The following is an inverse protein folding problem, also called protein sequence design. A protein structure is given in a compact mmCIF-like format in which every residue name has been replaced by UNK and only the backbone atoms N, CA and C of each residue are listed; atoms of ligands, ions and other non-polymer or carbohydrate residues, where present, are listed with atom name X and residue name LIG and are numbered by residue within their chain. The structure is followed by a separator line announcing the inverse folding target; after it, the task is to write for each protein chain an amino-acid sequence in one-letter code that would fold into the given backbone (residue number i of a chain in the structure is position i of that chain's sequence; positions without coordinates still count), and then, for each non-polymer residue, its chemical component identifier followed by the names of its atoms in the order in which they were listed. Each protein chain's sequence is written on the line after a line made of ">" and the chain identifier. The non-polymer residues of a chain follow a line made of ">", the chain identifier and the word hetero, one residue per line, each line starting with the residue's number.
data_IF_388726912282
#
_entry.id   IF_388726912282
#
_cell.length_a   1.000
_cell.length_b   1.000
_cell.length_c   1.000
_cell.angle_alpha   90.00
_cell.angle_beta   90.00
_cell.angle_gamma   90.00
#
_symmetry.space_group_name_H-M   'P 1'
#
loop_
_entity.id
_entity.type
_entity.pdbx_description
1 polymer ?
#
# COMPACT_ATOMS: atom_id res chain seq x y z
N UNK A 1 28.13 27.53 17.09
CA UNK A 1 28.29 27.13 16.25
C UNK A 1 28.37 25.58 16.15
N UNK A 2 29.37 24.71 17.09
CA UNK A 2 29.23 23.43 17.66
C UNK A 2 28.57 22.75 17.46
N UNK A 3 27.47 23.34 18.69
CA UNK A 3 26.21 22.36 19.06
C UNK A 3 25.19 22.55 17.87
N UNK A 4 25.03 23.04 16.72
CA UNK A 4 23.84 23.47 15.80
C UNK A 4 24.81 22.44 15.03
N UNK A 5 25.91 22.24 14.93
CA UNK A 5 26.58 21.24 13.98
C UNK A 5 26.04 20.20 14.15
N UNK A 6 26.36 19.80 15.40
CA UNK A 6 26.24 18.78 15.93
C UNK A 6 24.64 18.12 16.43
N UNK A 7 23.52 19.10 16.05
CA UNK A 7 22.40 18.56 15.70
C UNK A 7 21.56 18.19 14.71
N UNK A 8 22.68 19.21 13.31
CA UNK A 8 22.52 18.97 11.98
C UNK A 8 22.99 17.41 11.67
N UNK A 9 24.31 16.93 12.32
CA UNK A 9 24.71 15.50 12.29
C UNK A 9 24.36 14.29 12.72
N UNK A 10 23.13 15.26 13.55
CA UNK A 10 22.44 13.95 14.34
C UNK A 10 21.34 13.70 13.61
N UNK A 11 20.93 14.76 12.72
CA UNK A 11 19.63 14.64 11.78
C UNK A 11 20.00 13.89 10.39
N UNK A 12 21.28 13.57 10.29
CA UNK A 12 21.87 13.03 9.12
C UNK A 12 22.09 11.71 9.04
N UNK A 13 21.32 11.01 10.72
CA UNK A 13 21.41 9.66 10.75
C UNK A 13 20.33 8.95 10.96
N UNK A 14 19.46 9.45 10.40
CA UNK A 14 17.95 8.97 9.99
C UNK A 14 18.39 8.05 9.31
N UNK A 15 18.39 6.54 9.54
CA UNK A 15 17.68 6.19 8.50
C UNK A 15 16.61 6.24 7.43
N UNK A 16 16.23 6.85 6.36
CA UNK A 16 15.37 7.03 5.94
C UNK A 16 15.08 5.87 5.07
N UNK A 17 14.19 4.77 5.12
CA UNK A 17 13.88 3.44 3.99
C UNK A 17 12.88 4.47 3.24
N UNK A 18 13.39 4.68 1.74
CA UNK A 18 12.36 5.29 1.01
C UNK A 18 12.73 4.44 -0.21
N UNK A 19 12.77 3.30 -0.20
CA UNK A 19 12.64 2.29 -1.41
C UNK A 19 11.55 1.89 -1.71
N UNK A 20 11.24 2.82 -2.33
CA UNK A 20 9.25 2.51 -3.52
C UNK A 20 10.25 2.37 -4.94
N UNK A 21 11.27 3.93 -4.97
CA UNK A 21 11.03 3.88 -6.65
C UNK A 21 12.56 2.97 -6.66
N UNK A 22 13.08 2.41 -6.06
CA UNK A 22 14.66 2.05 -6.26
C UNK A 22 14.61 1.48 -7.57
N UNK A 23 13.55 1.04 -8.70
CA UNK A 23 13.95 0.19 -9.93
C UNK A 23 14.39 2.10 -10.97
N UNK A 24 13.78 3.12 -10.53
CA UNK A 24 14.16 4.00 -11.25
C UNK A 24 14.96 4.78 -10.91
N UNK A 25 15.71 4.58 -9.63
CA UNK A 25 17.22 4.74 -9.60
C UNK A 25 18.36 4.49 -10.42
N UNK A 26 17.76 3.40 -11.23
CA UNK A 26 18.91 2.79 -11.61
C UNK A 26 19.14 2.94 -13.37
N UNK A 27 17.89 3.83 -13.57
CA UNK A 27 17.61 4.42 -14.89
C UNK A 27 17.76 5.73 -14.97
N UNK A 28 19.28 6.34 -14.95
CA UNK A 28 19.57 7.71 -15.36
C UNK A 28 19.63 8.13 -16.95
N UNK A 29 19.00 7.30 -17.61
CA UNK A 29 18.40 8.00 -19.21
C UNK A 29 17.23 8.03 -19.04
N UNK A 30 16.10 8.09 -18.06
CA UNK A 30 14.86 8.18 -18.41
C UNK A 30 14.21 9.63 -17.43
N UNK A 31 13.39 10.92 -17.69
CA UNK A 31 13.55 11.88 -17.45
C UNK A 31 12.35 11.79 -15.94
N UNK A 32 12.24 10.68 -15.53
CA UNK A 32 11.30 10.01 -14.57
C UNK A 32 12.16 9.85 -13.55
N UNK A 33 13.42 9.60 -13.46
CA UNK A 33 14.58 9.83 -12.50
C UNK A 33 14.49 10.78 -11.34
N UNK A 34 14.12 12.09 -11.98
CA UNK A 34 14.25 13.01 -11.23
C UNK A 34 12.88 13.11 -9.67
N UNK A 35 11.87 11.86 -10.13
CA UNK A 35 11.41 11.97 -8.95
C UNK A 35 11.68 10.97 -7.61
N UNK A 36 12.93 10.23 -7.95
CA UNK A 36 13.59 9.72 -6.68
C UNK A 36 15.06 10.43 -6.94
N UNK A 37 15.71 11.04 -7.75
CA UNK A 37 17.04 11.50 -7.82
C UNK A 37 17.37 13.10 -7.99
N UNK A 38 16.92 14.11 -7.10
CA UNK A 38 16.52 15.29 -7.33
C UNK A 38 17.82 16.08 -8.34
N UNK A 39 19.09 15.57 -7.90
CA UNK A 39 20.34 15.89 -8.83
C UNK A 39 20.53 15.02 -9.94
N UNK A 40 19.63 14.24 -9.95
CA UNK A 40 19.80 13.63 -11.83
C UNK A 40 19.62 14.56 -12.38
N UNK A 41 20.74 14.89 -13.88
CA UNK A 41 20.39 15.71 -15.10
C UNK A 41 20.11 14.64 -15.60
N UNK A 42 18.51 14.43 -16.77
CA UNK A 42 18.35 14.40 -17.78
C UNK A 42 19.41 14.57 -19.15
N UNK A 43 19.08 13.63 -19.69
CA UNK A 43 20.18 14.02 -20.81
C UNK A 43 19.20 14.84 -22.52
N UNK A 44 18.16 14.69 -22.05
CA UNK A 44 17.08 14.96 -23.11
C UNK A 44 16.94 16.58 -22.59
N UNK A 45 16.74 17.23 -24.11
CA UNK A 45 16.54 18.53 -24.19
C UNK A 45 15.18 19.42 -23.37
N UNK A 46 13.87 18.06 -24.19
CA UNK A 46 12.71 18.42 -24.15
C UNK A 46 11.99 17.12 -23.79
N UNK A 47 11.60 16.73 -22.52
CA UNK A 47 10.38 15.61 -22.25
C UNK A 47 9.00 16.34 -22.18
N UNK A 48 8.29 15.06 -23.10
CA UNK A 48 6.44 15.45 -22.38
C UNK A 48 6.27 13.69 -22.54
N UNK A 49 5.61 14.20 -20.95
CA UNK A 49 4.96 12.48 -21.04
C UNK A 49 3.41 13.07 -21.10
N UNK A 50 2.95 12.03 -21.60
CA UNK A 50 1.22 11.75 -21.74
C UNK A 50 0.62 10.57 -21.27
N UNK A 51 -0.21 10.72 -20.34
CA UNK A 51 -0.77 10.26 -19.76
C UNK A 51 -0.57 8.84 -19.93
N UNK A 52 -0.44 7.39 -18.35
CA UNK A 52 -0.84 6.08 -18.53
C UNK A 52 0.50 5.92 -19.28
N UNK A 53 0.64 6.46 -20.68
CA UNK A 53 1.79 6.13 -21.41
C UNK A 53 3.01 6.39 -21.28
N UNK A 54 3.42 6.84 -20.63
CA UNK A 54 4.86 7.57 -20.05
C UNK A 54 4.92 7.23 -19.09
N UNK A 55 4.38 6.86 -17.83
CA UNK A 55 4.85 6.61 -16.61
C UNK A 55 3.99 5.46 -15.98
N UNK A 56 3.93 4.10 -16.47
CA UNK A 56 2.60 3.54 -14.99
C UNK A 56 3.95 2.65 -14.39
N UNK A 57 3.83 2.51 -12.68
CA UNK A 57 4.29 2.08 -11.83
C UNK A 57 3.19 1.10 -11.09
N UNK A 58 3.49 -0.31 -10.50
CA UNK A 58 3.38 -0.95 -10.01
C UNK A 58 4.09 -2.02 -8.95
N UNK A 59 3.47 -1.99 -7.74
CA UNK A 59 4.57 -2.82 -6.99
C UNK A 59 3.75 -3.89 -5.98
N UNK A 60 3.88 -5.21 -5.76
CA UNK A 60 2.92 -5.85 -5.13
C UNK A 60 3.47 -6.11 -3.94
N UNK A 61 3.62 -6.47 -2.44
CA UNK A 61 4.29 -7.24 -2.01
C UNK A 61 3.30 -8.14 -0.67
N UNK A 62 3.70 -9.04 -0.27
CA UNK A 62 2.78 -9.94 0.74
C UNK A 62 4.03 -10.75 1.84
N UNK A 63 3.74 -9.73 2.90
CA UNK A 63 4.34 -10.87 4.36
C UNK A 63 3.85 -12.29 4.64
N UNK A 64 2.42 -12.94 4.47
CA UNK A 64 1.76 -13.92 4.38
C UNK A 64 3.22 -15.22 4.16
N UNK A 65 3.18 -15.55 2.61
CA UNK A 65 3.80 -16.20 2.08
C UNK A 65 4.55 -16.02 0.33
N UNK A 66 5.40 -16.65 -0.07
CA UNK A 66 5.77 -16.14 -1.14
C UNK A 66 5.11 -17.41 -1.95
N UNK A 67 5.33 -17.02 -3.59
CA UNK A 67 4.78 -17.85 -4.81
C UNK A 67 5.83 -19.30 -4.42
N UNK A 68 6.72 -19.19 -3.66
CA UNK A 68 7.70 -20.89 -3.77
C UNK A 68 7.06 -21.05 -2.75
N UNK A 69 6.09 -20.95 -1.88
CA UNK A 69 5.34 -21.50 -0.77
C UNK A 69 4.54 -22.37 -0.73
N UNK A 70 3.73 -21.55 -2.06
CA UNK A 70 2.36 -22.42 -2.64
C UNK A 70 2.61 -23.36 -2.95
N UNK A 71 3.62 -23.54 -4.20
CA UNK A 71 3.92 -24.33 -4.89
C UNK A 71 5.11 -25.32 -5.16
N UNK A 72 5.50 -26.50 -5.29
CA UNK A 72 5.88 -27.38 -5.03
C UNK A 72 6.20 -28.27 -6.30
N UNK A 73 7.17 -29.05 -6.72
CA UNK A 73 7.08 -29.98 -8.00
C UNK A 73 7.29 -31.20 -7.35
N UNK A 74 6.51 -31.99 -7.89
CA UNK A 74 6.58 -33.17 -7.86
C UNK A 74 7.63 -33.88 -8.18
N UNK A 75 7.60 -35.34 -8.43
CA UNK A 75 8.64 -36.21 -8.90
C UNK A 75 8.39 -35.95 -10.17
N UNK A 76 7.37 -35.79 -11.16
CA UNK A 76 7.10 -35.88 -12.36
C UNK A 76 7.70 -34.58 -13.11
N UNK A 77 8.46 -33.70 -12.11
CA UNK A 77 8.13 -32.44 -12.39
C UNK A 77 7.17 -31.75 -13.02
N UNK A 78 5.91 -31.73 -12.40
CA UNK A 78 4.56 -30.53 -12.01
C UNK A 78 4.57 -30.31 -10.90
N UNK A 79 4.38 -28.65 -11.04
CA UNK A 79 3.84 -28.04 -9.64
C UNK A 79 2.85 -28.52 -9.37
N UNK A 80 2.62 -28.63 -8.32
CA UNK A 80 1.38 -29.05 -7.45
C UNK A 80 1.54 -27.80 -6.28
N UNK A 81 0.14 -27.53 -5.76
CA UNK A 81 0.20 -26.58 -4.58
C UNK A 81 0.29 -27.21 -3.29
N UNK A 82 1.14 -26.22 -2.62
CA UNK A 82 1.15 -26.95 -1.18
C UNK A 82 0.86 -25.80 -0.40
N UNK A 83 -0.53 -25.71 0.21
CA UNK A 83 -1.20 -25.01 1.11
C UNK A 83 -0.71 -24.94 2.61
N UNK A 84 -0.83 -26.38 2.57
CA UNK A 84 -0.13 -26.86 4.28
C UNK A 84 0.88 -25.71 4.53
N UNK A 85 2.20 -25.75 3.56
CA UNK A 85 3.17 -25.04 3.84
C UNK A 85 3.34 -23.76 3.36
N UNK A 86 2.12 -23.28 2.40
CA UNK A 86 1.73 -21.82 2.48
C UNK A 86 1.18 -21.18 4.31
N UNK A 87 0.52 -21.66 4.63
CA UNK A 87 -0.28 -21.82 6.27
C UNK A 87 1.18 -21.73 6.99
N UNK A 88 1.81 -22.71 7.35
CA UNK A 88 2.82 -23.05 7.57
C UNK A 88 3.64 -21.53 8.03
N UNK A 89 3.51 -20.94 6.97
CA UNK A 89 4.84 -20.11 6.73
C UNK A 89 4.51 -18.04 7.49
N UNK A 90 3.12 -18.46 7.18
CA UNK A 90 2.03 -17.27 7.71
C UNK A 90 2.60 -16.95 9.25
N UNK A 91 2.50 -15.87 9.37
CA UNK A 91 2.48 -15.48 10.66
C UNK A 91 0.85 -15.23 11.47
N UNK A 92 0.58 -14.81 12.38
CA UNK A 92 -0.22 -14.67 13.25
C UNK A 92 -1.19 -13.58 12.15
N UNK A 93 -0.58 -12.29 11.98
CA UNK A 93 -0.81 -10.98 10.89
C UNK A 93 -0.16 -10.95 9.70
N UNK A 94 -0.75 -10.83 8.92
CA UNK A 94 0.22 -10.40 7.57
C UNK A 94 -0.52 -9.70 6.96
N UNK A 95 0.12 -8.72 5.85
CA UNK A 95 -0.09 -7.87 5.09
C UNK A 95 0.04 -7.91 3.49
N UNK A 96 -1.15 -7.72 2.73
CA UNK A 96 -0.95 -7.31 1.17
C UNK A 96 -0.55 -6.10 0.81
N UNK A 97 0.50 -5.67 0.37
CA UNK A 97 0.31 -3.99 0.28
C UNK A 97 0.51 -4.07 -1.28
N UNK A 98 -0.21 -3.38 -2.11
CA UNK A 98 0.34 -2.59 -3.70
C UNK A 98 -0.10 -0.85 -3.49
N UNK A 99 1.41 -0.49 -4.38
CA UNK A 99 1.62 0.72 -4.52
C UNK A 99 1.40 0.81 -6.42
N UNK A 100 0.73 2.25 -6.75
CA UNK A 100 0.16 1.80 -7.84
C UNK A 100 0.46 3.83 -8.48
N UNK A 101 1.24 4.24 -9.34
CA UNK A 101 1.36 5.58 -9.75
C UNK A 101 1.74 5.21 -11.19
N UNK A 102 0.90 6.57 -12.02
CA UNK A 102 1.16 6.97 -13.09
C UNK A 102 0.96 8.48 -13.43
N UNK A 103 1.91 9.17 -14.36
CA UNK A 103 1.86 10.29 -14.43
C UNK A 103 0.78 10.57 -15.61
N UNK A 104 0.03 11.31 -15.03
CA UNK A 104 -0.57 12.35 -16.11
C UNK A 104 -0.43 13.38 -17.05
N UNK A 105 1.08 13.90 -16.37
CA UNK A 105 1.71 14.65 -17.20
C UNK A 105 2.91 15.17 -16.80
N UNK A 106 3.78 15.21 -17.73
CA UNK A 106 5.21 15.49 -17.59
C UNK A 106 5.57 15.86 -18.40
N UNK A 107 6.25 17.49 -18.11
CA UNK A 107 7.22 18.44 -18.84
C UNK A 107 8.33 18.86 -18.41
N UNK A 108 9.65 18.38 -18.89
CA UNK A 108 11.02 18.66 -18.76
C UNK A 108 11.96 19.55 -19.83
N UNK A 109 12.53 20.81 -19.02
CA UNK A 109 13.20 20.93 -20.49
C UNK A 109 14.79 21.65 -20.08
N UNK A 110 15.61 21.46 -20.24
CA UNK A 110 16.84 21.35 -20.59
C UNK A 110 17.32 23.09 -20.82
N UNK A 111 17.97 23.98 -20.03
CA UNK A 111 18.29 25.69 -20.06
C UNK A 111 19.53 25.73 -19.66
N UNK A 112 20.46 25.55 -20.68
CA UNK A 112 22.09 25.22 -20.08
C UNK A 112 22.41 24.35 -19.08
N UNK A 113 22.87 24.55 -18.03
CA UNK A 113 23.08 23.67 -17.18
C UNK A 113 22.21 23.56 -16.44
N UNK A 114 21.08 23.97 -16.63
CA UNK A 114 19.74 23.46 -15.75
C UNK A 114 18.59 22.30 -16.41
N UNK A 115 17.99 21.73 -15.42
CA UNK A 115 17.14 21.26 -15.63
C UNK A 115 15.86 21.25 -15.06
N UNK A 116 14.83 21.88 -15.43
CA UNK A 116 13.42 22.17 -15.16
C UNK A 116 12.45 21.08 -15.06
N UNK A 117 11.66 20.32 -14.52
CA UNK A 117 10.13 19.86 -15.10
C UNK A 117 9.07 19.74 -14.07
N UNK A 118 8.21 19.69 -14.15
CA UNK A 118 7.04 19.80 -13.68
C UNK A 118 6.04 18.36 -14.08
N UNK A 119 5.26 17.99 -12.80
CA UNK A 119 4.36 16.27 -12.93
C UNK A 119 3.54 16.77 -12.31
N UNK A 120 2.41 15.67 -12.68
CA UNK A 120 1.49 15.57 -12.13
C UNK A 120 1.47 14.26 -12.53
N UNK A 121 0.83 13.48 -10.65
CA UNK A 121 1.32 11.60 -10.97
C UNK A 121 0.28 11.89 -9.85
N UNK A 122 -0.77 10.55 -10.33
CA UNK A 122 -1.33 9.69 -9.56
C UNK A 122 -0.98 8.41 -8.89
N UNK A 123 -1.51 8.97 -7.37
CA UNK A 123 -0.51 7.71 -6.59
C UNK A 123 -1.94 6.87 -5.42
N UNK A 124 -1.70 5.52 -5.87
CA UNK A 124 -2.76 4.94 -5.23
C UNK A 124 -2.11 3.90 -4.19
N UNK A 125 -2.21 4.07 -3.16
CA UNK A 125 -1.94 2.58 -2.23
C UNK A 125 -2.95 2.00 -1.54
N UNK A 126 -2.74 0.51 -1.55
CA UNK A 126 -3.67 -0.20 -1.09
C UNK A 126 -2.90 -0.84 -0.01
N UNK A 127 -3.35 -1.55 1.14
CA UNK A 127 -3.00 -2.52 2.31
C UNK A 127 -3.95 -3.36 2.55
N UNK A 128 -3.61 -4.41 2.40
CA UNK A 128 -4.69 -5.65 3.11
C UNK A 128 -4.46 -6.34 4.61
N UNK A 129 -4.81 -5.99 5.35
CA UNK A 129 -4.02 -6.69 6.56
C UNK A 129 -5.59 -8.21 6.80
N UNK A 130 -4.89 -9.11 6.87
CA UNK A 130 -5.01 -10.32 6.95
C UNK A 130 -4.86 -11.46 8.24
N UNK A 131 -5.19 -11.93 9.21
CA UNK A 131 -4.61 -12.79 10.13
C UNK A 131 -4.76 -14.17 9.09
N UNK A 132 -3.99 -15.21 10.06
CA UNK A 132 -4.15 -16.51 9.19
C UNK A 132 -5.13 -16.95 9.15
N UNK A 133 -5.88 -17.04 10.35
CA UNK A 133 -7.11 -18.03 10.79
C UNK A 133 -8.21 -17.45 9.39
N UNK A 134 -8.09 -16.54 8.67
CA UNK A 134 -8.68 -16.17 7.47
C UNK A 134 -8.54 -16.40 6.23
N UNK A 135 -7.13 -17.49 6.34
CA UNK A 135 -6.99 -18.24 5.19
C UNK A 135 -6.75 -19.76 5.97
N UNK A 136 -6.30 -20.07 6.84
CA UNK A 136 -7.38 -21.32 7.01
C UNK A 136 -8.83 -21.84 7.08
N UNK A 137 -9.57 -20.57 7.47
CA UNK A 137 -10.95 -20.95 7.17
C UNK A 137 -11.58 -20.62 5.40
N UNK A 138 -11.12 -20.23 4.79
CA UNK A 138 -10.97 -20.00 3.54
C UNK A 138 -10.15 -21.43 2.70
N UNK A 139 -9.77 -21.98 3.56
CA UNK A 139 -8.89 -23.45 2.23
C UNK A 139 -9.34 -24.40 3.21
N UNK A 140 -9.63 -24.98 4.63
CA UNK A 140 -9.94 -25.71 5.20
C UNK A 140 -10.87 -26.20 5.68
N UNK A 141 -11.66 -24.50 5.73
CA UNK A 141 -13.05 -24.45 6.47
C UNK A 141 -13.00 -24.47 7.91
N UNK A 142 -14.21 -25.00 8.57
CA UNK A 142 -14.14 -24.51 10.31
C UNK A 142 -14.30 -25.74 10.87
N UNK A 143 -14.15 -26.97 10.02
CA UNK A 143 -14.06 -28.34 10.65
C UNK A 143 -13.36 -28.88 11.46
N UNK A 144 -12.06 -29.37 10.47
CA UNK A 144 -11.02 -29.83 10.95
C UNK A 144 -9.79 -28.92 12.54
N UNK A 145 -9.20 -27.95 11.72
CA UNK A 145 -8.06 -26.90 12.91
C UNK A 145 -8.79 -26.20 14.13
N UNK A 146 -10.31 -25.91 13.64
CA UNK A 146 -10.96 -24.81 14.29
C UNK A 146 -12.34 -25.03 15.28
N UNK A 147 -12.68 -26.82 14.86
CA UNK A 147 -13.84 -27.21 15.72
C UNK A 147 -13.50 -26.94 16.70
N UNK A 148 -14.50 -26.10 17.80
CA UNK A 148 -14.47 -25.97 19.28
C UNK A 148 -12.80 -24.75 19.39
N UNK A 149 -12.78 -24.23 18.67
CA UNK A 149 -12.49 -23.10 18.74
C UNK A 149 -12.72 -21.62 17.70
N UNK A 150 -12.29 -20.66 18.63
CA UNK A 150 -12.65 -19.46 18.11
C UNK A 150 -11.75 -19.13 16.83
N UNK A 151 -11.60 -19.21 15.71
CA UNK A 151 -10.81 -18.10 14.39
C UNK A 151 -10.95 -17.00 14.78
N UNK A 152 -9.77 -16.50 14.69
CA UNK A 152 -9.55 -15.22 14.94
C UNK A 152 -9.12 -14.34 13.82
N UNK A 153 -10.32 -13.33 13.61
CA UNK A 153 -10.01 -12.55 12.03
C UNK A 153 -9.86 -10.90 12.93
N UNK A 154 -9.40 -10.80 14.19
CA UNK A 154 -8.68 -9.65 14.88
C UNK A 154 -7.72 -9.08 14.06
N UNK A 155 -7.58 -7.48 13.81
CA UNK A 155 -7.21 -7.17 12.56
C UNK A 155 -7.28 -7.07 11.16
N UNK A 156 -8.14 -8.01 10.98
CA UNK A 156 -8.93 -7.27 9.74
C UNK A 156 -9.26 -6.48 8.94
N UNK A 157 -8.38 -6.33 8.01
CA UNK A 157 -9.01 -4.81 7.57
C UNK A 157 -8.35 -4.47 6.40
N UNK A 158 -8.58 -2.67 5.58
CA UNK A 158 -7.96 -2.37 4.69
C UNK A 158 -7.69 -1.07 4.55
N UNK A 159 -6.42 -0.49 4.42
CA UNK A 159 -6.44 0.82 4.10
C UNK A 159 -6.20 1.21 2.60
N UNK A 160 -6.86 2.58 1.79
CA UNK A 160 -6.62 2.82 0.45
C UNK A 160 -6.42 4.08 0.66
N UNK A 161 -5.57 4.36 -0.04
CA UNK A 161 -5.50 5.86 -0.11
C UNK A 161 -5.03 6.32 -1.65
N UNK A 162 -5.65 7.28 -2.03
CA UNK A 162 -5.53 7.76 -3.56
C UNK A 162 -5.07 9.54 -3.28
N UNK A 163 -4.01 9.96 -4.16
CA UNK A 163 -3.94 11.31 -3.92
C UNK A 163 -3.15 11.43 -5.17
N UNK A 164 -3.27 12.99 -5.64
CA UNK A 164 -2.57 13.16 -6.73
C UNK A 164 -0.95 14.34 -5.64
N UNK A 165 0.16 13.86 -6.60
CA UNK A 165 0.90 14.88 -6.37
C UNK A 165 1.23 15.68 -7.72
N UNK A 166 1.34 16.99 -7.15
CA UNK A 166 2.02 17.97 -8.00
C UNK A 166 3.51 18.49 -8.27
N UNK A 167 4.46 18.10 -8.39
CA UNK A 167 5.50 18.70 -8.45
C UNK A 167 6.37 19.87 -9.60
N UNK A 168 7.29 20.53 -8.76
CA UNK A 168 8.20 21.22 -9.82
C UNK A 168 9.60 20.61 -9.42
N UNK A 169 10.46 20.45 -10.49
CA UNK A 169 11.60 20.19 -9.93
C UNK A 169 12.71 21.56 -10.37
N UNK A 170 13.91 21.35 -10.17
CA UNK A 170 14.87 21.96 -10.66
C UNK A 170 16.49 20.98 -10.26
N UNK A 171 16.94 21.13 -11.43
CA UNK A 171 18.47 20.30 -10.88
C UNK A 171 19.78 21.27 -11.80
N UNK A 172 20.75 21.55 -10.79
CA UNK A 172 21.94 22.37 -11.87
C UNK A 172 22.82 21.36 -11.57
N UNK A 173 23.29 21.31 -13.03
CA UNK A 173 24.91 20.75 -12.95
C UNK A 173 26.15 21.63 -13.46
N UNK A 174 26.85 21.54 -11.98
CA UNK A 174 28.06 22.42 -11.97
C UNK A 174 29.26 22.04 -12.86
N UNK A 175 29.02 20.77 -12.92
CA UNK A 175 30.52 20.03 -13.67
C UNK A 175 29.96 18.64 -13.98
N UNK A 176 30.22 18.12 -14.51
CA UNK A 176 30.02 16.41 -15.19
C UNK A 176 30.01 15.42 -14.35
N UNK A 177 30.73 15.83 -12.73
CA UNK A 177 30.91 14.89 -11.48
C UNK A 177 29.91 15.57 -10.59
N UNK A 178 29.39 16.69 -10.46
CA UNK A 178 28.67 17.15 -9.35
C UNK A 178 27.47 18.22 -9.51
N UNK A 179 26.31 17.40 -9.42
CA UNK A 179 25.21 18.13 -9.63
C UNK A 179 24.23 18.21 -8.35
N UNK A 180 23.21 19.27 -8.16
CA UNK A 180 22.42 19.59 -7.20
C UNK A 180 21.21 19.77 -7.63
N UNK A 181 20.23 19.58 -7.19
CA UNK A 181 18.49 19.71 -7.42
C UNK A 181 17.79 19.74 -6.15
N UNK A 182 16.42 19.91 -6.64
CA UNK A 182 15.34 20.26 -5.52
C UNK A 182 14.37 20.11 -6.39
N UNK A 183 13.25 19.21 -5.11
CA UNK A 183 12.29 18.94 -6.03
C UNK A 183 11.09 19.41 -4.70
N UNK A 184 9.85 20.29 -5.18
CA UNK A 184 8.85 20.96 -4.03
C UNK A 184 7.74 19.86 -4.78
N UNK A 185 6.70 19.44 -3.58
CA UNK A 185 5.62 18.51 -3.95
C UNK A 185 4.65 19.39 -2.92
N UNK A 186 2.83 18.98 -4.61
CA UNK A 186 2.08 19.95 -3.37
C UNK A 186 1.25 18.34 -3.54
N UNK A 187 0.96 17.80 -2.28
CA UNK A 187 -0.06 16.05 -2.56
C UNK A 187 -1.49 17.11 -1.66
N UNK A 188 -2.27 16.25 -2.71
CA UNK A 188 -3.86 16.67 -2.74
C UNK A 188 -4.22 15.28 -2.69
N UNK A 189 -4.93 14.79 -1.23
CA UNK A 189 -5.55 14.04 -0.65
C UNK A 189 -7.03 14.07 -1.81
N UNK A 190 -7.14 12.61 -2.34
CA UNK A 190 -8.70 12.85 -3.42
C UNK A 190 -9.67 11.55 -2.78
N UNK A 191 -9.07 10.61 -2.12
CA UNK A 191 -9.82 9.30 -1.53
C UNK A 191 -9.00 8.65 -0.67
N UNK A 192 -9.45 8.57 0.80
CA UNK A 192 -8.93 7.32 1.57
C UNK A 192 -9.97 6.87 2.18
N UNK A 193 -9.79 5.80 2.91
CA UNK A 193 -10.84 4.38 3.31
C UNK A 193 -10.05 3.50 4.16
N UNK A 194 -10.21 3.44 5.34
CA UNK A 194 -9.67 2.59 6.46
C UNK A 194 -10.77 1.44 7.31
N UNK A 195 -10.08 0.81 7.35
CA UNK A 195 -10.73 -0.45 8.25
C UNK A 195 -10.21 -0.36 9.69
N UNK A 196 -10.37 -0.74 10.62
CA UNK A 196 -9.79 -0.73 11.71
C UNK A 196 -10.96 -2.33 12.64
N UNK A 197 -10.71 -3.35 12.32
CA UNK A 197 -11.01 -4.42 12.96
C UNK A 197 -10.69 -4.61 14.39
N UNK A 198 -11.32 -3.74 15.95
CA UNK A 198 -11.03 -4.04 16.74
C UNK A 198 -10.38 -5.57 16.68
N UNK A 199 -12.09 -6.19 16.94
CA UNK A 199 -12.50 -7.54 17.08
C UNK A 199 -13.23 -7.82 15.89
N UNK A 200 -12.92 -9.75 15.90
CA UNK A 200 -13.86 -10.71 14.84
C UNK A 200 -13.60 -11.68 15.08
N UNK A 201 -14.73 -12.69 15.62
CA UNK A 201 -14.22 -13.74 14.91
C UNK A 201 -15.10 -15.05 14.81
N UNK A 202 -14.67 -16.57 14.56
CA UNK A 202 -15.86 -16.99 14.49
C UNK A 202 -15.73 -18.03 15.55
N UNK A 203 -16.29 -18.59 15.86
CA UNK A 203 -16.34 -19.67 16.63
C UNK A 203 -17.40 -21.00 16.14
N UNK A 204 -17.03 -22.39 16.38
CA UNK A 204 -17.86 -23.72 16.26
C UNK A 204 -17.81 -24.10 17.05
N UNK A 205 -19.34 -24.72 17.67
CA UNK A 205 -19.41 -25.28 18.71
C UNK A 205 -19.06 -26.41 18.34
N UNK A 206 -18.23 -27.31 19.22
CA UNK A 206 -17.85 -28.88 19.06
C UNK A 206 -18.86 -29.71 18.77
N UNK A 207 -20.12 -29.68 19.58
CA UNK A 207 -20.83 -30.76 19.66
C UNK A 207 -22.29 -30.32 18.98
N UNK A 208 -22.63 -28.66 18.87
CA UNK A 208 -24.07 -28.73 18.05
C UNK A 208 -23.38 -27.76 16.60
N UNK A 209 -22.46 -27.83 16.53
CA UNK A 209 -21.82 -27.44 14.92
C UNK A 209 -22.13 -25.88 15.12
N UNK A 210 -23.22 -25.43 15.91
CA UNK A 210 -23.52 -23.98 15.63
C UNK A 210 -22.44 -22.90 15.69
N UNK A 211 -22.44 -22.07 14.84
CA UNK A 211 -21.67 -20.85 14.45
C UNK A 211 -22.02 -19.65 15.06
N UNK A 212 -21.31 -19.47 15.97
CA UNK A 212 -21.48 -18.05 16.90
C UNK A 212 -20.07 -16.70 15.86
N UNK A 213 -20.50 -15.92 15.49
CA UNK A 213 -19.83 -14.81 15.17
C UNK A 213 -19.90 -13.47 15.87
N UNK A 214 -18.71 -12.82 16.00
CA UNK A 214 -18.45 -12.02 16.60
C UNK A 214 -17.33 -10.65 15.75
N UNK A 215 -18.52 -9.37 15.97
CA UNK A 215 -17.23 -8.31 15.61
C UNK A 215 -17.66 -7.19 16.15
N UNK A 216 -16.29 -6.38 15.85
CA UNK A 216 -16.61 -4.94 16.23
C UNK A 216 -15.54 -4.18 15.40
N UNK A 217 -15.95 -3.08 14.64
CA UNK A 217 -14.96 -2.58 13.24
C UNK A 217 -15.11 -1.26 13.23
N UNK A 218 -14.40 -0.68 13.22
CA UNK A 218 -14.70 1.40 12.63
C UNK A 218 -14.24 1.32 11.24
N UNK A 219 -14.97 2.18 10.71
CA UNK A 219 -15.04 2.37 9.29
C UNK A 219 -14.54 3.64 9.24
N UNK A 220 -13.69 4.35 8.73
CA UNK A 220 -12.96 5.86 7.80
C UNK A 220 -13.40 5.72 6.45
N UNK A 221 -13.69 7.34 6.13
CA UNK A 221 -13.47 7.26 4.92
C UNK A 221 -13.49 8.64 4.79
N UNK A 222 -12.49 9.14 3.77
CA UNK A 222 -12.68 11.01 3.10
C UNK A 222 -12.59 11.08 1.60
N UNK A 223 -13.02 12.31 1.21
CA UNK A 223 -12.79 12.38 -0.60
C UNK A 223 -14.13 11.15 -0.89
N UNK A 224 -15.09 10.44 -0.32
CA UNK A 224 -15.98 9.63 -0.99
C UNK A 224 -17.17 10.64 -0.96
N UNK A 225 -18.12 10.27 -1.79
CA UNK A 225 -19.70 11.25 -2.03
C UNK A 225 -20.12 10.25 -0.76
N UNK A 226 -21.25 11.23 0.44
CA UNK A 226 -21.67 10.02 0.98
C UNK A 226 -22.89 9.22 0.64
N UNK A 227 -22.47 8.12 1.02
CA UNK A 227 -23.09 6.74 0.63
C UNK A 227 -23.88 6.77 2.05
N UNK A 228 -25.49 8.17 1.77
CA UNK A 228 -26.23 7.35 2.62
C UNK A 228 -27.11 6.24 2.52
N UNK A 229 -26.52 5.78 3.62
CA UNK A 229 -27.35 4.25 3.83
C UNK A 229 -28.11 4.53 4.79
N UNK A 230 -29.27 5.06 3.70
CA UNK A 230 -30.82 5.15 4.36
C UNK A 230 -31.60 3.84 4.18
N UNK A 231 -32.15 3.07 4.82
CA UNK A 231 -32.98 1.62 4.83
C UNK A 231 -32.19 0.60 6.16
N UNK A 232 -33.27 0.34 6.24
CA UNK A 232 -32.99 -1.04 7.39
C UNK A 232 -31.85 -1.81 6.59
N UNK A 233 -31.11 -2.27 7.23
CA UNK A 233 -30.25 -3.57 6.78
C UNK A 233 -30.66 -4.43 7.06
N UNK A 234 -32.05 -5.18 6.38
CA UNK A 234 -32.61 -6.39 5.93
C UNK A 234 -31.31 -7.49 7.06
N UNK A 235 -31.80 -7.58 8.53
CA UNK A 235 -31.50 -8.20 9.43
C UNK A 235 -30.76 -9.84 8.40
N UNK A 236 -29.40 -10.13 8.42
CA UNK A 236 -29.09 -11.30 7.79
C UNK A 236 -29.43 -11.96 9.65
N UNK A 237 -30.02 -12.75 9.79
CA UNK A 237 -30.20 -14.10 10.42
C UNK A 237 -29.11 -13.62 11.69
N UNK A 238 -29.74 -13.00 12.81
CA UNK A 238 -29.65 -12.88 14.06
C UNK A 238 -28.26 -12.31 14.99
N UNK A 239 -28.24 -11.11 13.85
CA UNK A 239 -26.90 -9.85 14.12
C UNK A 239 -28.05 -8.82 14.68
N UNK A 240 -27.89 -8.62 16.36
CA UNK A 240 -28.41 -7.36 16.72
C UNK A 240 -27.96 -5.81 16.38
N UNK A 241 -28.61 -5.41 15.61
CA UNK A 241 -28.39 -4.23 14.82
C UNK A 241 -28.21 -3.06 15.75
N UNK A 242 -27.86 -3.02 17.21
CA UNK A 242 -28.04 -1.89 18.16
C UNK A 242 -26.72 -1.71 18.62
N UNK A 243 -25.20 -2.49 18.19
CA UNK A 243 -24.48 -2.34 18.27
C UNK A 243 -23.85 -0.98 17.14
N UNK A 244 -23.84 -0.20 17.31
CA UNK A 244 -23.87 1.13 16.67
C UNK A 244 -22.19 1.07 15.58
N UNK A 245 -23.03 0.90 14.22
CA UNK A 245 -22.10 1.21 13.31
C UNK A 245 -21.57 3.02 13.67
N UNK A 246 -20.47 3.14 14.02
CA UNK A 246 -20.35 4.15 14.14
C UNK A 246 -19.20 4.95 12.79
N UNK A 247 -19.80 5.59 11.59
CA UNK A 247 -19.06 5.62 10.64
C UNK A 247 -19.01 7.31 10.82
N UNK A 248 -17.46 7.67 11.28
CA UNK A 248 -16.86 8.78 11.21
C UNK A 248 -16.53 9.33 10.05
N UNK A 249 -16.59 10.15 9.71
CA UNK A 249 -16.76 11.08 8.53
C UNK A 249 -15.76 11.98 9.16
N UNK A 250 -14.33 12.22 8.55
CA UNK A 250 -13.61 13.20 9.28
C UNK A 250 -13.17 13.84 7.68
N UNK A 251 -13.43 15.55 7.83
CA UNK A 251 -13.74 16.13 6.43
C UNK A 251 -12.29 16.78 7.00
N UNK A 252 -11.35 17.40 6.15
CA UNK A 252 -9.87 17.83 5.94
C UNK A 252 -10.30 19.40 6.04
#
# INVERSE_FOLDING_TARGET
>A
MKKALFILLIFLLTKINAQQDFILYHMPSIPQITQVDPASMPDSKLDIGLPIISSVYGSVFNTGFSIGDIFYQNADGIMMPDVDNAIAKMSSENFFIFNGSTDLMFVGFKAGNNFFSFNVTEKLDFTFNYPKDLIVLAMEGNGNNLLGKRASLDGLGFDFTHWREYAVHWVHDVHHKFSYGARLKYLYGMENFTTDVSYMGIETDQNTHALKFDMAFDFRTSGLPQVMVDGDIPAIGGLNTNDSLMMQQSGF
#
